data_IF_239526573911
#
_entry.id   IF_239526573911
#
_cell.length_a   1.000
_cell.length_b   1.000
_cell.length_c   1.000
_cell.angle_alpha   90.00
_cell.angle_beta   90.00
_cell.angle_gamma   90.00
#
_symmetry.space_group_name_H-M   'P 1'
#
loop_
_entity.id
_entity.type
_entity.pdbx_description
1 polymer ?
#
# COMPACT_ATOMS: atom_id res chain seq x y z
N UNK A 1 -6.46 6.86 20.69
CA UNK A 1 -7.75 6.24 19.95
C UNK A 1 -7.77 4.81 19.34
N UNK A 2 -8.20 3.76 19.60
CA UNK A 2 -8.01 2.88 18.09
C UNK A 2 -10.08 2.73 18.28
N UNK A 3 -10.76 2.57 17.10
CA UNK A 3 -11.78 2.42 16.30
C UNK A 3 -11.85 1.26 15.65
N UNK A 4 -12.46 0.42 15.72
CA UNK A 4 -12.39 -1.19 15.27
C UNK A 4 -14.12 -0.73 14.52
N UNK A 5 -14.55 -0.65 12.87
CA UNK A 5 -15.80 -0.33 12.44
C UNK A 5 -15.87 -1.92 11.66
N UNK A 6 -16.62 -2.59 12.16
CA UNK A 6 -16.94 -3.73 11.19
C UNK A 6 -18.86 -3.83 11.16
N UNK A 7 -19.36 -4.46 10.07
CA UNK A 7 -20.96 -4.37 9.82
C UNK A 7 -21.08 -5.66 10.94
N UNK A 8 -20.49 -6.18 11.94
CA UNK A 8 -20.62 -6.52 12.59
C UNK A 8 -20.42 -6.21 14.39
N UNK A 9 -21.06 -5.38 14.54
CA UNK A 9 -20.73 -4.79 15.97
C UNK A 9 -21.01 -5.95 16.72
N UNK A 10 -21.03 -6.99 17.24
CA UNK A 10 -20.77 -8.18 17.89
C UNK A 10 -18.74 -8.63 17.97
N UNK A 11 -18.53 -8.86 16.43
CA UNK A 11 -17.29 -9.13 16.35
C UNK A 11 -16.31 -7.71 16.52
N UNK A 12 -16.66 -6.69 16.39
CA UNK A 12 -16.02 -6.02 16.69
C UNK A 12 -15.38 -5.21 17.61
N UNK A 13 -16.28 -5.75 18.66
CA UNK A 13 -16.59 -5.16 19.86
C UNK A 13 -15.76 -6.27 20.92
N UNK A 14 -16.11 -7.70 20.37
CA UNK A 14 -15.36 -8.79 20.95
C UNK A 14 -13.82 -8.73 20.43
N UNK A 15 -13.13 -8.10 19.41
CA UNK A 15 -11.99 -8.02 18.96
C UNK A 15 -11.27 -7.09 19.90
N UNK A 16 -12.07 -5.70 20.13
CA UNK A 16 -11.21 -4.44 20.94
C UNK A 16 -11.38 -4.84 22.40
N UNK A 17 -12.34 -5.98 22.82
CA UNK A 17 -12.27 -6.32 24.23
C UNK A 17 -10.91 -7.44 24.85
N UNK A 18 -10.58 -7.90 23.72
CA UNK A 18 -9.67 -9.55 23.46
C UNK A 18 -8.45 -8.04 23.50
N UNK A 19 -8.10 -7.51 22.47
CA UNK A 19 -7.09 -6.60 22.43
C UNK A 19 -6.73 -5.59 23.73
N UNK A 20 -7.79 -5.19 24.22
CA UNK A 20 -7.84 -5.04 25.44
C UNK A 20 -7.05 -5.18 26.67
N UNK A 21 -6.96 -6.42 26.74
CA UNK A 21 -5.62 -7.00 27.39
C UNK A 21 -4.40 -6.63 27.44
N UNK A 22 -4.26 -6.53 26.03
CA UNK A 22 -2.97 -6.24 26.08
C UNK A 22 -2.47 -4.87 26.65
N UNK A 23 -3.16 -4.18 26.73
CA UNK A 23 -2.93 -2.70 27.56
C UNK A 23 -2.01 -3.48 29.22
N UNK A 24 -2.11 -4.19 29.27
CA UNK A 24 -1.53 -4.63 30.96
C UNK A 24 -0.88 -5.34 30.85
N UNK A 25 -0.07 -5.72 29.45
CA UNK A 25 0.79 -6.34 29.64
C UNK A 25 2.01 -6.37 28.68
N UNK A 26 2.13 -4.80 27.72
CA UNK A 26 3.13 -4.11 26.80
C UNK A 26 3.18 -3.01 27.47
N UNK A 27 4.63 -2.20 26.66
CA UNK A 27 5.00 -1.45 27.19
C UNK A 27 4.30 -0.30 26.78
N UNK A 28 3.60 -0.52 25.93
CA UNK A 28 2.52 1.03 25.30
C UNK A 28 1.82 1.49 25.99
N UNK A 29 1.31 3.12 25.83
CA UNK A 29 0.28 3.78 26.40
C UNK A 29 -0.68 3.05 26.57
N UNK A 30 -1.95 3.16 27.66
CA UNK A 30 -2.92 2.75 27.54
C UNK A 30 -4.08 3.44 26.36
N UNK A 31 -4.21 2.69 25.74
CA UNK A 31 -4.90 3.17 24.09
C UNK A 31 -6.78 2.90 24.44
N UNK A 32 -7.42 4.06 24.63
CA UNK A 32 -9.29 3.83 24.79
C UNK A 32 -9.37 2.77 23.12
N UNK A 33 -10.34 1.48 23.75
CA UNK A 33 -10.59 0.86 22.21
C UNK A 33 -12.13 0.92 22.28
N UNK A 34 -12.36 1.10 21.28
CA UNK A 34 -13.78 0.93 20.90
C UNK A 34 -14.17 0.00 19.60
N UNK A 35 -15.07 -1.01 19.29
CA UNK A 35 -15.77 -1.86 18.22
C UNK A 35 -17.39 -1.50 18.28
N UNK A 36 -17.04 -0.85 16.83
CA UNK A 36 -18.74 -0.41 16.38
C UNK A 36 -19.25 -0.81 14.94
N UNK A 37 -20.77 -0.84 14.89
CA UNK A 37 -20.62 -0.53 12.87
C UNK A 37 -21.38 0.71 13.25
N UNK A 38 -20.91 1.83 13.97
CA UNK A 38 -21.42 3.55 13.70
C UNK A 38 -20.37 3.98 13.16
N UNK A 39 -19.91 4.54 12.25
CA UNK A 39 -18.84 5.42 11.58
C UNK A 39 -18.83 6.98 12.24
N UNK A 40 -20.24 7.47 13.00
CA UNK A 40 -20.32 8.27 13.84
C UNK A 40 -19.13 8.35 15.01
N UNK A 41 -18.59 7.06 15.95
CA UNK A 41 -17.36 6.55 16.50
C UNK A 41 -15.71 7.53 15.59
N UNK A 42 -16.05 7.65 14.54
CA UNK A 42 -14.62 8.27 13.32
C UNK A 42 -14.54 9.89 13.93
N UNK A 43 -15.74 10.24 14.32
CA UNK A 43 -15.70 11.60 14.25
C UNK A 43 -14.10 12.38 14.97
N UNK A 44 -13.28 13.64 13.70
CA UNK A 44 -12.32 13.86 14.34
C UNK A 44 -10.84 12.32 14.00
N UNK A 45 -11.43 11.63 13.65
CA UNK A 45 -10.24 10.66 13.20
C UNK A 45 -9.19 11.24 12.49
N UNK A 46 -7.58 11.21 12.69
CA UNK A 46 -6.94 11.06 12.10
C UNK A 46 -6.52 10.34 11.04
N UNK A 47 -6.31 9.14 11.16
CA UNK A 47 -5.99 8.63 10.29
C UNK A 47 -7.13 6.95 10.08
N UNK A 48 -7.40 6.39 9.17
CA UNK A 48 -8.88 5.77 8.87
C UNK A 48 -8.15 4.36 7.95
N UNK A 49 -7.93 3.03 8.25
CA UNK A 49 -7.53 1.99 7.73
C UNK A 49 -8.56 1.41 6.50
N UNK A 50 -9.31 1.47 5.58
CA UNK A 50 -9.72 0.40 5.05
C UNK A 50 -9.07 -0.80 4.98
N UNK A 51 -9.35 -2.03 5.20
CA UNK A 51 -8.95 -3.46 5.11
C UNK A 51 -10.30 -4.05 4.53
N UNK A 52 -11.47 -4.05 4.28
CA UNK A 52 -12.66 -4.38 4.23
C UNK A 52 -13.16 -4.66 2.71
N UNK A 53 -12.60 -5.58 2.57
CA UNK A 53 -12.90 -6.38 0.97
C UNK A 53 -13.30 -7.74 1.17
N UNK A 54 -13.88 -7.95 -0.30
CA UNK A 54 -14.11 -9.47 -0.27
C UNK A 54 -13.25 -10.33 -1.14
N UNK A 55 -13.07 -11.90 -0.96
CA UNK A 55 -11.91 -12.36 -1.53
C UNK A 55 -12.46 -12.90 -3.00
N UNK A 56 -11.83 -13.09 -3.88
CA UNK A 56 -12.23 -13.63 -5.03
C UNK A 56 -12.22 -15.52 -5.21
N UNK A 57 -13.73 -15.64 -5.61
CA UNK A 57 -14.59 -16.88 -5.67
C UNK A 57 -14.52 -17.65 -6.64
N UNK A 58 -14.42 -18.98 -6.77
CA UNK A 58 -14.47 -19.34 -7.93
C UNK A 58 -14.91 -19.15 -8.38
N UNK A 59 -14.61 -19.02 -10.04
CA UNK A 59 -15.58 -18.62 -11.34
C UNK A 59 -15.33 -16.75 -11.34
N UNK A 60 -15.11 -16.17 -10.46
CA UNK A 60 -14.55 -14.58 -10.27
C UNK A 60 -13.34 -14.27 -11.38
N UNK A 61 -13.31 -13.21 -12.14
CA UNK A 61 -11.93 -12.70 -12.54
C UNK A 61 -11.58 -11.32 -11.13
N UNK A 62 -10.11 -11.26 -11.87
CA UNK A 62 -9.56 -10.08 -10.68
C UNK A 62 -10.15 -8.84 -11.67
N UNK A 63 -10.93 -8.68 -12.44
CA UNK A 63 -12.01 -7.43 -13.13
C UNK A 63 -13.35 -7.32 -11.78
N UNK A 64 -13.53 -8.30 -11.88
CA UNK A 64 -15.17 -8.81 -10.44
C UNK A 64 -14.60 -8.36 -9.36
N UNK A 65 -13.55 -8.83 -8.93
CA UNK A 65 -13.12 -8.62 -7.89
C UNK A 65 -12.70 -6.85 -7.58
N UNK A 66 -11.90 -6.40 -8.36
CA UNK A 66 -11.68 -4.92 -8.47
C UNK A 66 -12.78 -4.12 -8.32
N UNK A 67 -14.08 -4.30 -9.44
CA UNK A 67 -15.02 -3.86 -8.89
C UNK A 67 -15.98 -3.63 -7.42
N UNK A 68 -16.05 -4.95 -7.68
CA UNK A 68 -16.62 -5.44 -5.87
C UNK A 68 -16.05 -4.76 -4.69
N UNK A 69 -14.89 -4.50 -4.51
CA UNK A 69 -14.07 -3.98 -3.62
C UNK A 69 -14.11 -2.36 -3.95
N UNK A 70 -13.63 -1.92 -4.86
CA UNK A 70 -13.90 -0.33 -5.39
C UNK A 70 -15.28 -0.17 -4.52
N UNK A 71 -16.45 -0.32 -4.83
CA UNK A 71 -17.59 0.11 -4.45
C UNK A 71 -17.32 0.00 -2.90
N UNK A 72 -17.02 -1.49 -2.43
CA UNK A 72 -17.02 -1.66 -1.16
C UNK A 72 -15.92 -0.18 -0.26
N UNK A 73 -14.97 0.16 -0.81
CA UNK A 73 -14.34 0.93 -0.04
C UNK A 73 -14.79 2.87 -0.45
N UNK A 74 -15.29 2.60 -1.62
CA UNK A 74 -16.31 3.79 -1.95
C UNK A 74 -16.96 4.16 -1.28
N UNK A 75 -18.21 3.01 -0.89
CA UNK A 75 -18.97 3.00 0.77
C UNK A 75 -18.79 3.54 1.36
N UNK A 76 -17.44 3.10 2.33
CA UNK A 76 -16.87 2.82 3.87
C UNK A 76 -16.21 4.70 3.59
N UNK A 77 -15.78 4.83 2.63
CA UNK A 77 -14.97 6.38 2.18
C UNK A 77 -16.20 7.41 2.41
N UNK A 78 -17.57 7.56 1.54
CA UNK A 78 -18.77 8.06 1.83
C UNK A 78 -19.17 8.03 3.13
N UNK A 79 -19.25 6.98 4.13
CA UNK A 79 -19.65 6.89 5.60
C UNK A 79 -19.26 7.28 6.46
N UNK A 80 -17.64 7.91 5.74
CA UNK A 80 -16.36 7.87 6.70
C UNK A 80 -16.53 9.70 6.67
N UNK A 81 -16.09 10.03 5.40
CA UNK A 81 -16.63 11.92 4.98
C UNK A 81 -16.99 12.67 5.88
N UNK A 82 -18.45 12.46 6.43
CA UNK A 82 -19.32 13.42 7.10
C UNK A 82 -18.80 13.32 8.18
N UNK A 83 -17.80 12.34 9.08
CA UNK A 83 -17.44 12.27 10.21
C UNK A 83 -15.91 12.70 10.34
N UNK A 84 -14.98 12.51 9.43
CA UNK A 84 -13.61 12.54 9.67
C UNK A 84 -13.29 12.99 8.30
N UNK A 85 -13.88 14.51 7.65
CA UNK A 85 -13.48 15.14 6.15
C UNK A 85 -12.04 15.40 5.91
N UNK A 86 -10.80 15.51 7.69
CA UNK A 86 -9.88 15.72 7.65
C UNK A 86 -9.19 14.31 7.65
N UNK A 87 -9.56 13.42 7.68
CA UNK A 87 -8.65 11.96 7.66
C UNK A 87 -8.16 11.70 6.77
N UNK A 88 -6.76 11.03 7.16
CA UNK A 88 -6.04 10.69 6.02
C UNK A 88 -6.63 9.03 5.85
N UNK A 89 -7.10 8.49 4.72
CA UNK A 89 -7.12 7.06 4.14
C UNK A 89 -6.14 5.98 3.39
N UNK A 90 -5.97 5.63 4.62
CA UNK A 90 -4.75 4.02 3.87
C UNK A 90 -5.90 2.87 3.16
N UNK A 91 -5.90 2.79 2.19
CA UNK A 91 -6.65 1.92 1.62
C UNK A 91 -5.55 0.71 1.60
N UNK A 92 -5.99 -0.88 2.04
CA UNK A 92 -5.02 -2.06 1.74
C UNK A 92 -6.21 -3.48 0.97
N UNK A 93 -7.74 -2.83 0.79
CA UNK A 93 -8.33 -3.78 0.03
C UNK A 93 -7.70 -4.27 -1.50
N UNK A 94 -7.59 -5.12 -1.97
CA UNK A 94 -7.45 -5.30 -3.12
C UNK A 94 -7.77 -5.39 -4.07
N UNK A 95 -7.51 -4.87 -5.17
CA UNK A 95 -6.57 -4.12 -5.57
C UNK A 95 -6.59 -2.82 -5.38
N UNK A 96 -5.64 -2.33 -4.60
CA UNK A 96 -5.60 -1.50 -3.43
C UNK A 96 -5.49 -0.47 -4.02
N UNK A 97 -4.69 -0.10 -5.33
CA UNK A 97 -4.13 1.16 -6.37
C UNK A 97 -5.60 1.75 -6.77
N UNK A 98 -6.65 0.39 -7.72
CA UNK A 98 -7.57 0.48 -8.20
C UNK A 98 -8.64 1.53 -6.94
N UNK A 99 -8.86 0.60 -6.08
CA UNK A 99 -9.64 0.66 -5.25
C UNK A 99 -9.30 2.08 -4.26
N UNK A 100 -8.08 2.53 -4.46
CA UNK A 100 -7.96 4.08 -3.61
C UNK A 100 -8.00 5.25 -4.87
N UNK A 101 -7.97 4.78 -6.56
CA UNK A 101 -8.21 5.72 -7.36
C UNK A 101 -9.75 6.20 -7.04
N UNK A 102 -10.68 4.47 -7.29
CA UNK A 102 -12.22 4.86 -7.06
C UNK A 102 -12.76 6.02 -5.45
N UNK A 103 -12.08 5.62 -4.78
CA UNK A 103 -12.36 6.23 -3.42
C UNK A 103 -11.86 8.11 -3.42
N UNK A 104 -11.13 8.34 -4.41
CA UNK A 104 -10.41 9.61 -4.74
C UNK A 104 -11.28 10.04 -5.87
N UNK A 105 -11.98 9.16 -6.90
CA UNK A 105 -13.03 10.38 -7.91
C UNK A 105 -14.48 10.46 -7.47
N UNK A 106 -15.07 9.58 -6.16
CA UNK A 106 -16.18 9.34 -5.90
C UNK A 106 -16.46 9.90 -4.82
N UNK A 107 -15.37 10.57 -3.97
CA UNK A 107 -15.74 11.07 -2.58
C UNK A 107 -14.92 12.59 -2.41
N UNK A 108 -15.12 13.44 -1.48
CA UNK A 108 -14.44 14.80 -1.83
C UNK A 108 -12.80 14.23 -1.35
N UNK A 109 -12.72 13.34 -0.89
CA UNK A 109 -11.07 13.06 -0.20
C UNK A 109 -10.38 13.74 -1.43
N UNK A 110 -9.26 14.78 -1.00
CA UNK A 110 -7.94 15.21 -1.72
C UNK A 110 -6.83 14.11 -1.87
N UNK A 111 -6.76 14.14 -3.52
CA UNK A 111 -5.28 12.98 -3.65
C UNK A 111 -4.79 12.80 -2.76
N UNK A 112 -3.62 13.52 -2.16
CA UNK A 112 -3.06 13.39 -0.81
C UNK A 112 -3.66 12.66 0.17
N UNK A 113 -4.92 13.07 0.73
CA UNK A 113 -5.20 11.62 1.78
C UNK A 113 -5.77 10.66 1.35
N UNK A 114 -5.64 10.35 0.49
CA UNK A 114 -5.90 9.40 -0.30
C UNK A 114 -4.67 7.78 -0.41
N UNK A 115 -3.94 6.96 0.26
CA UNK A 115 -3.17 6.15 0.01
C UNK A 115 -3.53 5.12 -0.05
N UNK A 116 -3.02 3.62 -1.08
CA UNK A 116 -2.87 2.91 -1.02
C UNK A 116 -2.23 1.98 -0.44
N UNK A 117 -1.90 1.59 0.44
CA UNK A 117 -0.35 0.19 1.03
C UNK A 117 0.39 -0.06 0.04
N UNK A 118 -0.05 0.28 -1.14
CA UNK A 118 0.55 0.08 -2.54
C UNK A 118 1.93 -1.08 -2.63
N UNK A 119 3.12 -0.31 -2.92
CA UNK A 119 4.05 -1.75 -3.07
C UNK A 119 5.47 -1.42 -1.74
N UNK A 120 4.71 -0.85 -0.60
CA UNK A 120 5.30 -0.79 0.62
C UNK A 120 6.26 -2.32 0.94
N UNK A 121 5.32 -3.22 0.85
CA UNK A 121 5.00 -4.38 1.23
C UNK A 121 6.13 -5.14 0.30
N UNK A 122 5.87 -4.86 -0.92
CA UNK A 122 6.92 -5.39 -2.05
C UNK A 122 8.25 -5.17 -1.57
N UNK A 123 8.33 -3.59 -1.59
CA UNK A 123 9.55 -3.09 -1.41
C UNK A 123 10.62 -3.67 0.61
N UNK A 124 9.66 -4.22 1.17
CA UNK A 124 9.84 -5.09 2.58
C UNK A 124 10.77 -6.17 1.80
N UNK A 125 9.71 -6.64 1.27
CA UNK A 125 10.38 -8.83 0.58
C UNK A 125 11.86 -8.07 -0.31
N UNK A 126 11.82 -7.17 -1.31
CA UNK A 126 13.08 -6.61 -1.88
C UNK A 126 14.51 -7.15 -0.86
N UNK A 127 13.93 -6.22 0.18
CA UNK A 127 15.38 -5.57 1.26
C UNK A 127 15.26 -6.95 2.01
N UNK A 128 14.47 -8.01 2.34
CA UNK A 128 14.41 -9.23 3.07
C UNK A 128 15.44 -10.10 1.97
N UNK A 129 15.01 -10.44 1.19
CA UNK A 129 15.62 -10.89 -0.13
C UNK A 129 16.93 -10.99 -0.46
N UNK A 130 17.50 -9.76 -0.67
CA UNK A 130 18.88 -9.34 -1.05
C UNK A 130 19.52 -9.27 0.83
N UNK A 131 18.89 -8.82 1.33
CA UNK A 131 19.66 -8.91 3.07
C UNK A 131 20.05 -10.22 3.23
N UNK A 132 19.00 -11.42 2.93
CA UNK A 132 19.67 -13.17 2.90
C UNK A 132 20.32 -13.27 2.42
N UNK A 133 20.58 -13.50 0.72
CA UNK A 133 21.87 -13.50 -0.13
C UNK A 133 23.17 -13.20 -0.06
N UNK A 134 22.45 -11.75 0.45
CA UNK A 134 24.11 -11.13 0.89
C UNK A 134 24.59 -11.32 2.52
N UNK A 135 23.57 -11.92 3.20
CA UNK A 135 23.74 -12.03 4.91
C UNK A 135 24.31 -10.65 5.12
N UNK A 136 23.13 -10.38 5.00
CA UNK A 136 23.46 -8.32 6.12
C UNK A 136 22.26 -8.14 6.31
N UNK A 137 21.85 -7.55 6.95
CA UNK A 137 20.64 -7.04 8.06
C UNK A 137 20.03 -6.29 6.75
N UNK A 138 18.75 -6.74 6.48
CA UNK A 138 17.63 -5.68 5.25
C UNK A 138 17.41 -4.46 5.49
N UNK A 139 17.84 -3.46 6.68
CA UNK A 139 17.91 -2.76 6.82
C UNK A 139 19.11 -1.39 5.96
N UNK A 140 19.87 -2.37 5.65
CA UNK A 140 21.46 -1.93 4.80
C UNK A 140 20.82 -1.81 3.55
N UNK A 141 20.28 -2.09 2.79
CA UNK A 141 19.54 -2.55 1.20
C UNK A 141 18.50 -1.09 1.04
N UNK A 142 18.59 -0.58 -0.34
CA UNK A 142 17.87 0.47 -0.09
C UNK A 142 17.56 0.14 -1.57
N UNK A 143 16.24 0.54 -1.62
CA UNK A 143 15.83 0.36 -3.64
C UNK A 143 14.11 0.46 -3.40
N UNK A 144 13.52 0.32 -4.29
CA UNK A 144 11.94 0.73 -3.95
C UNK A 144 11.62 -0.44 -5.39
N UNK A 145 10.00 -1.22 -4.90
CA UNK A 145 9.02 -1.69 -5.88
C UNK A 145 8.64 -0.68 -5.91
N UNK A 146 7.82 -0.75 -7.59
CA UNK A 146 7.05 0.61 -8.04
C UNK A 146 6.05 0.22 -9.06
N UNK A 147 5.04 0.66 -9.04
CA UNK A 147 4.18 0.64 -10.23
C UNK A 147 2.91 0.22 -9.36
N UNK A 148 1.87 -0.95 -9.83
CA UNK A 148 0.91 -1.63 -9.04
C UNK A 148 1.63 -2.36 -8.32
N UNK A 149 0.48 -2.78 -6.85
CA UNK A 149 0.72 -3.39 -6.12
C UNK A 149 -0.13 -4.76 -6.88
N UNK A 150 0.88 -5.77 -7.22
CA UNK A 150 0.65 -7.01 -7.91
C UNK A 150 1.74 -7.96 -8.62
N UNK A 151 1.20 -7.97 -10.15
CA UNK A 151 1.82 -8.42 -10.85
C UNK A 151 2.76 -7.06 -12.17
N UNK A 152 1.83 -6.08 -11.87
CA UNK A 152 2.43 -5.31 -12.77
C UNK A 152 3.63 -4.02 -11.95
N UNK A 153 4.33 -4.71 -11.88
CA UNK A 153 5.47 -3.69 -10.74
C UNK A 153 6.82 -3.58 -11.36
N UNK A 154 7.36 -2.54 -11.22
CA UNK A 154 8.88 -3.20 -11.33
C UNK A 154 10.27 -2.42 -10.68
N UNK A 155 11.02 -3.10 -10.29
CA UNK A 155 11.83 -2.48 -9.72
C UNK A 155 12.91 -1.16 -10.32
N UNK A 156 13.20 -0.08 -10.08
CA UNK A 156 14.09 0.50 -10.52
C UNK A 156 15.61 -0.30 -9.71
N UNK A 157 16.11 -0.54 -10.89
CA UNK A 157 17.48 -1.44 -10.16
C UNK A 157 18.88 -0.02 -10.15
N UNK A 158 18.62 0.88 -10.72
CA UNK A 158 19.41 2.20 -10.53
C UNK A 158 19.56 2.49 -9.14
N UNK A 159 18.78 2.36 -8.48
CA UNK A 159 18.24 2.93 -7.22
C UNK A 159 18.68 1.81 -6.40
N UNK A 160 19.18 0.62 -6.56
CA UNK A 160 18.84 -0.25 -5.48
C UNK A 160 20.78 -0.27 -5.01
N UNK A 161 20.38 -0.67 -3.36
CA UNK A 161 21.54 -0.10 -3.22
C UNK A 161 21.91 -0.74 -2.33
N UNK A 162 23.55 -1.07 -1.54
CA UNK A 162 23.64 -2.18 -0.21
C UNK A 162 24.27 -0.83 0.46
N UNK A 163 24.39 -0.13 1.68
CA UNK A 163 25.13 0.69 2.30
C UNK A 163 25.66 1.62 1.69
N UNK A 164 24.67 1.52 0.98
CA UNK A 164 25.11 3.64 0.06
C UNK A 164 26.29 3.27 -1.53
N UNK A 165 26.20 1.80 -1.48
CA UNK A 165 26.64 1.11 -2.95
C UNK A 165 25.69 0.58 -3.97
N UNK A 166 25.65 1.29 -4.81
CA UNK A 166 25.04 0.44 -6.33
C UNK A 166 25.17 -1.34 -5.71
N UNK A 167 24.35 -2.00 -5.98
CA UNK A 167 24.26 -3.27 -5.75
C UNK A 167 25.32 -4.23 -6.52
N UNK A 168 25.52 -3.71 -7.86
CA UNK A 168 26.10 -4.53 -8.85
C UNK A 168 27.80 -3.98 -8.36
N UNK A 169 27.90 -2.73 -8.05
CA UNK A 169 29.43 -2.26 -7.18
C UNK A 169 29.64 -3.13 -5.91
N UNK A 170 28.85 -3.12 -4.76
CA UNK A 170 28.69 -4.11 -3.45
C UNK A 170 29.65 -5.40 -4.00
N UNK A 171 28.42 -6.57 -4.72
CA UNK A 171 28.92 -7.48 -5.19
C UNK A 171 30.22 -8.00 -5.64
N UNK A 172 30.32 -6.89 -6.54
CA UNK A 172 31.36 -7.09 -7.39
C UNK A 172 33.08 -6.74 -6.69
N UNK A 173 32.94 -5.72 -5.67
CA UNK A 173 34.27 -5.40 -4.72
C UNK A 173 34.29 -6.16 -3.45
N UNK A 174 33.21 -7.05 -3.66
CA UNK A 174 33.04 -8.11 -1.86
C UNK A 174 33.23 -9.21 -2.44
N UNK A 175 33.68 -9.90 -3.99
CA UNK A 175 33.97 -11.52 -4.88
C UNK A 175 32.39 -11.88 -4.47
N UNK A 176 31.66 -11.32 -4.76
CA UNK A 176 29.91 -11.96 -4.47
C UNK A 176 29.54 -12.22 -5.94
N UNK A 177 28.52 -13.05 -6.16
CA UNK A 177 28.09 -13.21 -7.50
C UNK A 177 27.14 -12.06 -7.42
N UNK A 178 26.72 -11.85 -8.51
CA UNK A 178 25.95 -10.94 -9.42
C UNK A 178 24.38 -11.68 -9.37
N UNK A 179 23.75 -10.21 -8.39
CA UNK A 179 22.43 -10.64 -8.71
C UNK A 179 21.44 -10.50 -9.78
N UNK A 180 20.53 -11.06 -9.92
CA UNK A 180 19.76 -10.98 -11.49
C UNK A 180 18.74 -9.86 -11.14
N UNK A 181 18.40 -8.93 -11.55
CA UNK A 181 17.58 -7.79 -11.93
C UNK A 181 16.24 -8.68 -11.50
N UNK A 182 16.34 -9.05 -12.88
CA UNK A 182 14.47 -9.53 -13.29
C UNK A 182 14.25 -11.05 -12.16
N UNK A 183 15.50 -11.85 -12.05
CA UNK A 183 15.33 -13.47 -11.13
C UNK A 183 14.90 -12.55 -9.54
N UNK A 184 15.36 -11.44 -9.25
CA UNK A 184 15.14 -10.80 -7.46
C UNK A 184 13.26 -10.08 -7.60
N UNK A 185 13.01 -9.83 -9.02
CA UNK A 185 11.72 -9.55 -8.73
C UNK A 185 10.93 -10.36 -8.83
N UNK A 186 10.95 -11.73 -9.84
CA UNK A 186 10.07 -12.53 -9.69
C UNK A 186 10.03 -13.20 -8.45
N UNK A 187 11.26 -13.46 -7.37
CA UNK A 187 10.99 -13.72 -6.34
C UNK A 187 10.12 -12.91 -4.93
N UNK A 188 10.69 -11.38 -5.22
CA UNK A 188 9.46 -10.72 -4.79
C UNK A 188 8.37 -10.58 -4.73
N UNK A 189 7.85 -11.05 -6.44
CA UNK A 189 6.45 -11.36 -6.72
C UNK A 189 5.92 -12.79 -6.11
N UNK A 190 6.60 -13.57 -6.37
CA UNK A 190 6.16 -15.17 -5.82
C UNK A 190 6.01 -15.33 -4.39
N UNK A 191 6.80 -14.25 -3.44
CA UNK A 191 6.88 -14.55 -1.98
C UNK A 191 5.41 -14.30 -1.50
N UNK A 192 4.43 -13.43 -1.99
CA UNK A 192 2.77 -13.32 -1.66
C UNK A 192 2.47 -14.28 -2.25
N UNK A 193 2.65 -14.79 -3.40
CA UNK A 193 1.54 -16.41 -3.61
C UNK A 193 2.12 -17.33 -2.98
N UNK A 194 3.13 -17.62 -2.55
CA UNK A 194 3.66 -18.30 -2.12
C UNK A 194 2.61 -18.59 -0.55
N UNK A 195 2.89 -17.60 0.48
CA UNK A 195 2.05 -17.75 1.79
C UNK A 195 1.01 -17.47 1.52
N UNK A 196 0.55 -17.19 0.16
CA UNK A 196 -1.01 -17.41 0.20
C UNK A 196 -1.16 -18.46 0.00
N UNK A 197 -0.34 -19.36 -0.80
CA UNK A 197 -0.87 -20.89 -0.61
C UNK A 197 -0.70 -21.66 0.58
N UNK A 198 0.46 -21.07 1.25
CA UNK A 198 1.07 -21.87 2.84
C UNK A 198 -0.05 -21.48 3.98
N UNK A 199 -1.29 -20.43 3.74
CA UNK A 199 -1.74 -19.85 5.03
C UNK A 199 -3.28 -19.49 4.70
N UNK A 200 -3.51 -19.00 3.40
CA UNK A 200 -4.70 -18.61 2.69
C UNK A 200 -4.78 -17.06 2.69
N UNK A 201 -3.86 -16.52 3.37
CA UNK A 201 -4.15 -15.06 3.64
C UNK A 201 -2.52 -14.62 4.11
N UNK A 202 -2.49 -13.16 3.66
CA UNK A 202 -1.16 -12.48 3.93
C UNK A 202 -1.98 -11.61 5.42
N UNK A 203 -0.86 -11.25 6.32
CA UNK A 203 -1.07 -10.75 7.22
C UNK A 203 -0.10 -9.31 8.40
N UNK A 204 0.79 -10.43 8.35
CA UNK A 204 2.13 -9.76 9.66
C UNK A 204 2.89 -8.85 8.39
N UNK A 205 3.65 -9.03 7.30
CA UNK A 205 3.43 -8.27 6.32
C UNK A 205 3.17 -6.92 6.21
N UNK A 206 1.87 -6.75 6.10
CA UNK A 206 0.84 -6.18 5.46
C UNK A 206 0.59 -4.76 6.81
N UNK A 207 0.45 -5.62 7.77
CA UNK A 207 0.59 -4.76 9.11
C UNK A 207 1.43 -4.17 9.55
N UNK A 208 3.03 -4.43 9.16
CA UNK A 208 3.56 -3.94 9.60
C UNK A 208 4.29 -2.43 7.97
N UNK A 209 3.53 -2.90 7.08
CA UNK A 209 3.29 -1.53 6.32
C UNK A 209 2.52 -0.75 6.39
N UNK A 210 1.24 -0.86 6.69
CA UNK A 210 0.14 0.06 7.30
C UNK A 210 0.98 0.86 8.73
N UNK A 211 1.59 -0.46 9.89
CA UNK A 211 1.92 0.37 10.73
C UNK A 211 3.25 1.97 10.01
N UNK A 212 4.27 1.17 9.39
CA UNK A 212 5.10 2.36 8.95
C UNK A 212 4.76 3.39 8.40
N UNK A 213 3.32 3.16 7.46
CA UNK A 213 2.72 4.23 7.14
C UNK A 213 2.45 5.25 8.01
N UNK A 214 1.33 4.68 9.02
CA UNK A 214 0.66 5.41 9.78
C UNK A 214 1.77 6.13 11.06
N UNK A 215 3.07 5.32 10.96
CA UNK A 215 3.68 5.76 11.73
C UNK A 215 4.48 7.37 11.06
N UNK A 216 4.59 7.39 9.88
CA UNK A 216 5.17 8.37 9.26
C UNK A 216 3.93 9.92 9.12
N UNK A 217 2.56 9.29 9.27
CA UNK A 217 1.87 10.30 9.60
C UNK A 217 2.09 11.17 11.19
N UNK A 218 1.77 10.10 11.90
CA UNK A 218 1.58 10.13 13.32
C UNK A 218 2.93 11.12 13.91
N UNK A 219 3.84 10.94 13.56
CA UNK A 219 5.12 11.44 13.92
C UNK A 219 5.13 13.12 13.32
N UNK A 220 4.70 12.98 12.22
CA UNK A 220 5.12 14.22 10.71
C UNK A 220 6.41 13.71 10.55
N UNK A 221 7.17 12.33 10.18
CA UNK A 221 8.30 11.74 9.92
C UNK A 221 8.76 12.65 8.70
N UNK A 222 8.03 12.98 7.68
CA UNK A 222 8.40 13.11 5.91
C UNK A 222 9.22 12.30 5.84
N UNK A 223 8.81 10.88 5.60
CA UNK A 223 9.77 9.83 4.83
C UNK A 223 9.06 9.29 3.83
N UNK A 224 10.60 8.88 3.19
CA UNK A 224 10.02 8.62 1.58
C UNK A 224 9.53 7.36 1.52
N UNK A 225 8.38 6.83 1.11
CA UNK A 225 7.84 5.60 1.16
C UNK A 225 7.04 5.08 -0.29
N UNK A 226 7.06 3.85 -0.59
CA UNK A 226 6.73 3.32 -2.47
C UNK A 226 5.03 2.96 -1.80
N UNK A 227 4.21 4.48 -1.17
CA UNK A 227 3.02 3.98 -1.39
C UNK A 227 2.57 3.92 -2.76
N UNK A 228 0.96 3.52 -2.93
CA UNK A 228 0.16 4.18 -3.96
C UNK A 228 -0.28 5.52 -3.59
N UNK A 229 -0.21 6.37 -5.03
CA UNK A 229 -0.45 7.72 -4.78
C UNK A 229 -1.35 7.82 -6.04
N UNK A 230 -1.93 9.42 -6.78
CA UNK A 230 -2.24 9.62 -7.65
C UNK A 230 -1.29 11.11 -8.20
N UNK A 231 -0.58 10.35 -9.26
CA UNK A 231 0.48 11.96 -9.70
C UNK A 231 -0.61 13.21 -10.36
N UNK A 232 0.15 14.02 -10.08
CA UNK A 232 -0.61 15.41 -11.02
C UNK A 232 0.12 15.82 -12.12
N UNK A 233 0.49 15.24 -12.74
CA UNK A 233 2.10 15.36 -13.75
C UNK A 233 3.18 14.74 -13.47
N UNK A 234 3.79 14.30 -12.26
CA UNK A 234 4.89 13.96 -11.98
C UNK A 234 4.64 12.36 -12.63
N UNK A 235 6.49 12.28 -13.49
CA UNK A 235 6.60 11.19 -14.98
C UNK A 235 5.48 11.46 -16.02
N UNK A 236 4.37 12.79 -16.02
CA UNK A 236 3.67 12.44 -17.20
C UNK A 236 2.73 12.22 -16.88
N UNK A 237 2.45 11.78 -15.39
CA UNK A 237 0.83 10.59 -15.17
C UNK A 237 0.09 11.57 -14.34
N UNK A 238 -1.08 11.06 -15.13
CA UNK A 238 -2.08 11.74 -14.03
C UNK A 238 -3.03 10.88 -13.87
N UNK A 239 -4.06 11.01 -13.22
CA UNK A 239 -5.70 10.05 -13.33
C UNK A 239 -5.51 8.36 -12.92
N UNK A 240 -4.78 8.02 -12.41
CA UNK A 240 -4.56 6.87 -11.94
C UNK A 240 -3.55 6.96 -10.41
N UNK A 241 -3.61 5.60 -9.83
CA UNK A 241 -2.70 5.44 -8.62
C UNK A 241 -2.06 4.32 -8.83
N UNK A 242 -0.93 4.83 -8.44
CA UNK A 242 0.49 3.48 -8.56
C UNK A 242 1.01 4.34 -7.24
N UNK A 243 2.01 2.96 -6.95
CA UNK A 243 3.14 3.13 -6.00
C UNK A 243 4.04 3.74 -6.74
N UNK A 244 4.70 4.85 -6.39
CA UNK A 244 5.87 5.75 -6.43
C UNK A 244 6.21 6.44 -4.86
N UNK A 245 8.13 6.92 -5.10
CA UNK A 245 8.08 7.18 -4.01
C UNK A 245 7.54 8.89 -3.66
N UNK A 246 6.85 8.57 -2.52
CA UNK A 246 6.07 10.07 -1.74
C UNK A 246 7.03 10.31 -0.63
N UNK A 247 6.79 11.73 -0.33
CA UNK A 247 6.76 11.82 0.92
C UNK A 247 5.32 11.76 1.87
N UNK A 248 5.58 11.36 3.20
CA UNK A 248 4.21 10.90 3.69
C UNK A 248 4.94 11.78 4.85
N UNK A 249 3.74 12.07 5.47
CA UNK A 249 3.37 13.28 6.64
C UNK A 249 2.19 13.82 7.31
N UNK A 250 2.26 14.36 8.28
CA UNK A 250 0.88 14.60 8.72
C UNK A 250 -0.16 14.88 8.25
N UNK A 251 0.17 15.27 6.74
CA UNK A 251 -0.95 15.86 5.87
C UNK A 251 -1.05 14.92 4.79
N UNK A 252 -0.88 13.66 4.61
CA UNK A 252 -0.52 12.71 3.74
C UNK A 252 0.29 12.24 2.86
N UNK A 253 0.25 12.67 1.97
CA UNK A 253 1.05 12.93 0.66
C UNK A 253 1.58 14.07 0.38
N UNK A 254 2.59 14.41 0.68
CA UNK A 254 3.47 15.83 0.79
C UNK A 254 3.54 16.41 -0.64
N UNK A 255 4.49 15.28 -1.00
CA UNK A 255 5.18 15.31 -2.32
C UNK A 255 5.36 13.81 -3.06
N UNK A 256 5.63 13.92 -4.40
CA UNK A 256 5.97 12.83 -5.00
C UNK A 256 7.48 13.78 -5.22
N UNK A 257 8.33 12.00 -5.11
CA UNK A 257 9.58 12.56 -5.83
C UNK A 257 10.16 12.01 -7.15
N UNK A 258 10.31 12.92 -8.05
CA UNK A 258 10.96 12.53 -9.44
C UNK A 258 12.45 11.85 -9.49
N UNK A 259 12.68 10.54 -9.00
CA UNK A 259 14.17 10.18 -9.62
C UNK A 259 14.47 9.94 -11.44
N UNK A 260 15.40 10.44 -11.80
CA UNK A 260 16.06 10.25 -12.86
C UNK A 260 16.04 8.90 -13.05
N UNK A 261 15.12 8.34 -13.48
CA UNK A 261 15.03 6.46 -13.92
C UNK A 261 15.78 6.64 -15.54
N UNK A 262 16.37 5.83 -15.66
CA UNK A 262 16.94 5.35 -17.26
C UNK A 262 15.66 4.81 -17.89
N UNK A 263 16.17 5.64 -19.64
CA UNK A 263 15.14 5.29 -20.43
C UNK A 263 14.23 3.82 -20.29
N UNK A 264 14.99 2.60 -20.47
CA UNK A 264 14.03 1.61 -19.44
C UNK A 264 13.29 1.24 -18.40
N UNK A 265 13.79 2.12 -17.63
CA UNK A 265 12.68 2.01 -15.99
C UNK A 265 11.71 3.34 -16.40
N UNK A 266 11.94 3.81 -17.03
CA UNK A 266 11.09 4.91 -17.58
C UNK A 266 9.69 4.18 -18.55
N UNK A 267 10.33 3.49 -19.37
CA UNK A 267 9.13 2.79 -20.17
C UNK A 267 8.35 1.92 -19.26
N UNK A 268 9.14 0.86 -18.52
CA UNK A 268 8.36 0.25 -17.45
C UNK A 268 7.46 0.76 -16.95
N UNK A 269 7.42 1.81 -16.38
CA UNK A 269 6.69 3.03 -15.53
C UNK A 269 5.71 3.09 -16.26
N UNK A 270 5.37 4.14 -17.54
CA UNK A 270 4.90 3.96 -18.84
C UNK A 270 3.19 2.71 -19.12
N UNK A 271 4.16 1.90 -19.13
CA UNK A 271 3.60 0.68 -19.75
C UNK A 271 2.98 -0.17 -18.85
N UNK A 272 3.02 -0.02 -17.36
CA UNK A 272 2.47 -0.06 -16.22
C UNK A 272 1.18 0.71 -15.70
N UNK A 273 1.63 1.73 -16.25
CA UNK A 273 0.51 2.64 -16.07
C UNK A 273 -0.73 3.09 -17.45
N UNK A 274 0.11 2.45 -18.49
CA UNK A 274 -1.18 2.38 -19.69
C UNK A 274 -2.37 1.13 -19.34
N UNK A 275 -1.02 -0.11 -18.81
CA UNK A 275 -2.21 -1.29 -17.97
C UNK A 275 -3.18 -0.62 -17.08
N UNK A 276 -2.84 -0.38 -16.31
CA UNK A 276 -3.70 0.50 -14.99
C UNK A 276 -4.52 1.13 -15.66
N UNK A 277 -4.86 2.48 -16.63
CA UNK A 277 -5.94 2.79 -17.49
C UNK A 277 -6.95 1.77 -18.07
N UNK A 278 -6.39 1.09 -18.93
CA UNK A 278 -6.94 -0.26 -19.69
C UNK A 278 -7.65 -0.63 -18.36
N UNK A 279 -7.08 -1.11 -16.85
CA UNK A 279 -7.87 -1.65 -16.57
C UNK A 279 -9.28 -0.49 -15.53
N UNK A 280 -8.63 0.45 -15.59
CA UNK A 280 -10.06 1.47 -14.92
C UNK A 280 -10.67 1.66 -16.03
N UNK A 281 -10.34 1.87 -17.35
CA UNK A 281 -11.38 2.01 -18.76
C UNK A 281 -12.56 1.19 -18.35
N UNK A 282 -11.99 -0.49 -18.74
CA UNK A 282 -12.22 -1.29 -18.56
C UNK A 282 -13.58 -1.43 -17.07
N UNK A 283 -13.11 -0.98 -16.11
CA UNK A 283 -14.26 -0.97 -14.71
C UNK A 283 -15.10 0.34 -15.09
N UNK A 284 -14.99 1.48 -15.72
CA UNK A 284 -15.90 2.90 -15.64
C UNK A 284 -17.28 2.04 -16.66
N UNK A 285 -16.62 1.16 -17.56
CA UNK A 285 -17.76 0.34 -18.82
C UNK A 285 -18.56 -0.50 -18.12
N UNK A 286 -18.32 -1.32 -16.53
CA UNK A 286 -19.32 -1.90 -16.72
C UNK A 286 -19.69 -2.00 -15.21
N UNK A 287 -19.17 -0.26 -14.44
CA UNK A 287 -19.76 -0.35 -13.01
C UNK A 287 -20.87 1.04 -12.73
N UNK A 288 -20.12 1.64 -13.81
CA UNK A 288 -21.10 3.33 -13.55
C UNK A 288 -20.00 3.65 -12.54
N UNK A 289 -19.06 3.92 -11.89
CA UNK A 289 -18.46 3.79 -10.86
C UNK A 289 -17.39 4.99 -11.75
N UNK A 290 -17.14 6.25 -11.40
CA UNK A 290 -16.34 7.28 -12.01
C UNK A 290 -14.60 7.02 -11.93
N UNK A 291 -14.41 6.14 -12.39
CA UNK A 291 -12.71 4.89 -12.34
C UNK A 291 -12.48 5.29 -13.58
#
# INVERSE_FOLDING_TARGET
>A
ELVLIDRNADKARGEMLDFGHTNALTFSKNTRLYGSDDYSHLTDADVVVITAGAQIKEGQTRLDLADINSRICVDIARQIEPHAPDAILIVVSNPCDIAAYAVIANTGYLPRQVISSGCVIDTARLMKIVGERLDIDPKNTFGYVLGEHGMHNFMPWSLVSVAGQPIDHYCAHNGLERISPQALLDDVRQAGLEIFHLKQNTSHGIAASVFRIIQAIEINENSVLPVGVMPQGEYGLNDLVLSLPAVINRQGVAKILIHPFTDEENQQLQDIASTLRDILDSLHQHTGLNV
#
